data_IF_652194393682
#
_entry.id   IF_652194393682
#
_cell.length_a   1.000
_cell.length_b   1.000
_cell.length_c   1.000
_cell.angle_alpha   90.00
_cell.angle_beta   90.00
_cell.angle_gamma   90.00
#
_symmetry.space_group_name_H-M   'P 1'
#
loop_
_entity.id
_entity.type
_entity.pdbx_description
1 polymer ?
#
# COMPACT_ATOMS: atom_id res chain seq x y z
N UNK A 1 29.19 -18.02 4.13
CA UNK A 1 27.56 -18.55 3.87
C UNK A 1 26.77 -18.10 3.91
N UNK A 2 26.49 -17.43 2.69
CA UNK A 2 25.97 -16.30 1.72
C UNK A 2 24.41 -16.99 2.02
N UNK A 3 23.31 -16.15 3.12
CA UNK A 3 22.31 -16.63 3.38
C UNK A 3 21.10 -16.23 1.89
N UNK A 4 20.52 -17.09 1.61
CA UNK A 4 19.47 -16.65 -0.07
C UNK A 4 18.90 -15.79 0.93
N UNK A 5 18.93 -14.76 0.22
CA UNK A 5 18.16 -13.37 -0.06
C UNK A 5 16.42 -13.45 -0.40
N UNK A 6 16.01 -14.87 -0.70
CA UNK A 6 14.83 -15.05 -0.99
C UNK A 6 13.94 -15.90 -0.05
N UNK A 7 14.26 -15.94 1.40
CA UNK A 7 13.88 -17.06 2.17
C UNK A 7 13.34 -16.71 3.03
N UNK A 8 13.31 -14.87 3.57
CA UNK A 8 13.03 -14.22 4.50
C UNK A 8 11.27 -13.61 4.78
N UNK A 9 10.51 -13.96 3.46
CA UNK A 9 9.25 -13.87 3.42
C UNK A 9 8.29 -14.38 3.70
N UNK A 10 8.68 -15.52 4.10
CA UNK A 10 8.31 -16.90 4.95
C UNK A 10 7.90 -16.34 6.47
N UNK A 11 8.71 -15.87 6.86
CA UNK A 11 8.64 -15.33 8.61
C UNK A 11 7.29 -14.82 8.58
N UNK A 12 6.72 -14.20 7.69
CA UNK A 12 5.43 -13.62 7.59
C UNK A 12 4.05 -14.47 7.21
N UNK A 13 4.12 -15.38 6.76
CA UNK A 13 2.78 -16.19 6.09
C UNK A 13 2.14 -16.67 7.57
N UNK A 14 2.78 -16.90 8.74
CA UNK A 14 1.93 -16.97 9.77
C UNK A 14 1.29 -15.75 10.64
N UNK A 15 2.07 -15.07 10.55
CA UNK A 15 1.55 -13.15 10.99
C UNK A 15 0.25 -13.33 10.39
N UNK A 16 0.23 -13.36 8.88
CA UNK A 16 -0.73 -12.73 7.92
C UNK A 16 -1.93 -13.62 8.03
N UNK A 17 -1.67 -14.26 8.36
CA UNK A 17 -2.54 -15.48 8.36
C UNK A 17 -3.56 -15.60 10.22
N UNK A 18 -2.79 -15.38 10.89
CA UNK A 18 -2.97 -14.87 12.12
C UNK A 18 -3.78 -13.00 12.01
N UNK A 19 -3.03 -12.51 11.88
CA UNK A 19 -4.03 -11.49 11.26
C UNK A 19 -5.08 -10.72 10.82
N UNK A 20 -5.39 -11.98 9.68
CA UNK A 20 -6.55 -12.55 9.02
C UNK A 20 -7.53 -12.67 10.04
N UNK A 21 -6.95 -13.57 10.79
CA UNK A 21 -8.64 -14.28 11.51
C UNK A 21 -8.81 -13.35 12.48
N UNK A 22 -7.87 -12.65 13.11
CA UNK A 22 -8.02 -11.14 14.30
C UNK A 22 -9.24 -10.44 14.03
N UNK A 23 -9.01 -9.88 12.99
CA UNK A 23 -9.62 -9.06 12.46
C UNK A 23 -11.00 -9.67 11.19
N UNK A 24 -11.28 -10.88 11.87
CA UNK A 24 -12.57 -11.54 10.97
C UNK A 24 -12.64 -12.52 9.84
N UNK A 25 -11.49 -12.70 9.74
CA UNK A 25 -11.30 -13.13 8.12
C UNK A 25 -11.11 -12.58 6.56
N UNK A 26 -11.01 -11.26 6.98
CA UNK A 26 -10.98 -10.47 5.90
C UNK A 26 -10.69 -8.91 6.04
N UNK A 27 -9.53 -8.50 5.27
CA UNK A 27 -9.43 -6.63 5.52
C UNK A 27 -8.51 -6.41 4.26
N UNK A 28 -8.39 -5.10 3.72
CA UNK A 28 -8.15 -4.91 2.75
C UNK A 28 -6.15 -4.67 2.88
N UNK A 29 -5.90 -5.18 1.79
CA UNK A 29 -4.18 -5.54 1.99
C UNK A 29 -3.05 -4.26 2.69
N UNK A 30 -3.67 -2.78 2.57
CA UNK A 30 -3.03 -2.61 3.48
C UNK A 30 -3.16 -2.52 4.89
N UNK A 31 -4.02 -2.77 5.33
CA UNK A 31 -5.06 -2.98 6.51
C UNK A 31 -4.26 -4.47 7.15
N UNK A 32 -4.44 -5.25 6.58
CA UNK A 32 -3.67 -6.32 7.07
C UNK A 32 -2.01 -6.59 7.10
N UNK A 33 -1.51 -5.74 6.05
CA UNK A 33 0.00 -5.28 5.99
C UNK A 33 0.63 -4.60 7.30
N UNK A 34 0.22 -3.60 7.76
CA UNK A 34 0.48 -3.01 9.07
C UNK A 34 0.07 -3.69 10.10
N UNK A 35 -0.80 -4.24 10.06
CA UNK A 35 -0.81 -4.88 11.32
C UNK A 35 -0.56 -6.22 11.34
N UNK A 36 0.05 -6.53 10.56
CA UNK A 36 1.61 -7.69 10.36
C UNK A 36 2.79 -6.88 10.53
N UNK A 37 2.73 -5.97 10.09
CA UNK A 37 4.27 -5.04 10.92
C UNK A 37 4.08 -4.98 12.17
N UNK A 38 2.91 -4.13 12.73
CA UNK A 38 3.24 -3.77 13.91
C UNK A 38 2.77 -5.05 14.80
N UNK A 39 2.53 -6.41 14.64
CA UNK A 39 2.57 -7.35 15.29
C UNK A 39 3.99 -7.46 15.34
N UNK A 40 4.20 -7.80 14.32
CA UNK A 40 5.83 -8.33 13.76
C UNK A 40 6.93 -7.20 14.54
N UNK A 41 6.16 -6.08 15.29
CA UNK A 41 7.66 -5.21 15.98
C UNK A 41 8.54 -4.97 15.42
N UNK A 42 8.99 -4.67 13.97
CA UNK A 42 10.18 -4.39 13.40
C UNK A 42 10.66 -3.24 13.55
N UNK A 43 12.04 -3.61 13.50
CA UNK A 43 13.11 -2.14 13.56
C UNK A 43 12.89 -1.22 12.52
N UNK A 44 12.92 0.30 13.23
CA UNK A 44 12.95 1.26 11.97
C UNK A 44 13.84 1.13 10.57
N UNK A 45 15.46 0.70 10.96
CA UNK A 45 15.83 0.13 10.40
C UNK A 45 15.66 -1.20 9.12
N UNK A 46 15.12 -2.09 10.17
CA UNK A 46 14.43 -2.77 8.66
C UNK A 46 13.01 -2.25 7.88
N UNK A 47 12.58 -1.63 8.27
CA UNK A 47 10.98 -0.70 8.07
C UNK A 47 11.70 0.40 6.94
N UNK A 48 12.66 0.57 6.92
CA UNK A 48 13.22 1.38 6.32
C UNK A 48 14.11 1.06 5.22
N UNK A 49 14.20 0.01 4.84
CA UNK A 49 14.67 -0.86 4.05
C UNK A 49 14.04 -1.11 2.47
N UNK A 50 14.89 -0.62 1.62
CA UNK A 50 13.92 -0.22 0.09
C UNK A 50 14.67 -1.33 -0.78
N UNK A 51 13.56 -1.98 -1.73
CA UNK A 51 14.35 -2.68 -3.16
C UNK A 51 15.28 -1.74 -4.01
N UNK A 52 16.10 -1.78 -5.00
CA UNK A 52 16.34 -1.13 -6.21
C UNK A 52 15.54 0.17 -6.34
N UNK A 53 14.02 -0.15 -7.07
CA UNK A 53 13.32 0.75 -7.27
C UNK A 53 12.45 1.94 -5.92
N UNK A 54 13.18 1.48 -4.93
CA UNK A 54 12.29 2.44 -3.77
C UNK A 54 11.11 2.08 -3.55
N UNK A 55 10.65 0.52 -3.70
CA UNK A 55 9.69 0.08 -2.70
C UNK A 55 10.21 -0.49 -1.51
N UNK A 56 9.55 -0.70 -0.82
CA UNK A 56 9.51 -1.48 0.80
C UNK A 56 10.11 -2.39 0.40
N UNK A 57 11.16 -3.09 0.98
CA UNK A 57 11.45 -4.93 1.03
C UNK A 57 10.22 -5.53 2.33
N UNK A 58 10.01 -4.70 3.81
CA UNK A 58 9.11 -5.41 3.57
C UNK A 58 7.97 -5.64 3.70
N UNK A 59 7.42 -4.39 3.51
CA UNK A 59 5.76 -4.49 2.49
C UNK A 59 5.67 -5.22 1.31
N UNK A 60 6.65 -5.79 0.35
CA UNK A 60 7.34 -6.39 -0.67
C UNK A 60 7.46 -8.42 -0.38
N UNK A 61 7.82 -8.13 1.20
CA UNK A 61 8.45 -9.68 1.83
C UNK A 61 6.65 -10.18 2.16
N UNK A 62 5.82 -9.16 2.73
CA UNK A 62 4.14 -9.35 3.50
C UNK A 62 3.78 -9.94 1.87
N UNK A 63 3.41 -9.16 0.72
CA UNK A 63 3.03 -9.41 -0.29
C UNK A 63 3.52 -10.55 -1.17
N UNK A 64 4.86 -10.77 -0.77
CA UNK A 64 5.09 -12.58 -1.31
C UNK A 64 4.46 -13.48 -0.27
N UNK A 65 4.60 -13.58 1.13
CA UNK A 65 4.25 -14.27 1.82
C UNK A 65 2.30 -14.57 1.56
N UNK A 66 1.71 -13.62 1.55
CA UNK A 66 0.14 -13.47 0.65
C UNK A 66 0.45 -14.64 -0.49
N UNK A 67 1.43 -14.41 -1.61
CA UNK A 67 1.20 -15.07 -2.85
C UNK A 67 1.32 -16.18 -2.65
N UNK A 68 1.85 -17.09 -1.55
CA UNK A 68 2.10 -18.38 -0.97
C UNK A 68 0.72 -18.88 -0.81
N UNK A 69 0.41 -18.31 0.60
CA UNK A 69 -1.02 -18.46 0.97
C UNK A 69 -1.96 -18.22 0.11
N UNK A 70 -2.20 -17.75 -1.17
CA UNK A 70 -3.01 -17.69 -2.15
C UNK A 70 -2.92 -19.23 -2.73
N UNK A 71 -1.63 -19.10 -3.26
CA UNK A 71 -0.98 -20.57 -4.05
C UNK A 71 -1.28 -21.78 -3.09
N UNK A 72 -1.69 -21.46 -1.84
CA UNK A 72 -1.75 -22.81 -0.90
C UNK A 72 -3.41 -23.00 -0.35
N UNK A 73 -4.09 -22.15 -1.16
CA UNK A 73 -5.76 -22.00 -0.99
C UNK A 73 -5.77 -21.92 0.50
N UNK A 74 -5.15 -20.63 1.27
CA UNK A 74 -5.22 -20.38 2.63
C UNK A 74 -5.96 -19.06 2.52
N UNK A 75 -6.05 -18.37 1.43
CA UNK A 75 -6.49 -16.45 1.19
C UNK A 75 -7.29 -16.47 0.30
N UNK A 76 -8.41 -16.46 -0.44
CA UNK A 76 -9.13 -15.85 -1.50
C UNK A 76 -8.79 -14.54 -1.58
N UNK A 77 -8.24 -14.30 -3.15
CA UNK A 77 -7.58 -12.85 -3.63
C UNK A 77 -8.99 -12.47 -4.93
N UNK A 78 -9.94 -13.45 -4.97
CA UNK A 78 -11.15 -12.73 -6.05
C UNK A 78 -11.40 -11.41 -5.99
N UNK A 79 -11.29 -10.56 -5.00
CA UNK A 79 -11.36 -9.17 -5.00
C UNK A 79 -10.02 -8.35 -4.91
N UNK A 80 -9.89 -6.94 -6.05
CA UNK A 80 -8.85 -6.52 -6.43
C UNK A 80 -8.66 -5.70 -4.58
N UNK A 81 -7.74 -5.96 -4.21
CA UNK A 81 -6.27 -4.74 -2.75
C UNK A 81 -7.45 -5.88 -1.51
N UNK A 82 -8.25 -6.53 -1.28
CA UNK A 82 -8.83 -7.32 -0.44
C UNK A 82 -8.17 -8.92 -0.25
N UNK A 83 -7.69 -8.85 0.92
CA UNK A 83 -7.53 -10.36 0.99
C UNK A 83 -8.51 -10.80 1.93
N UNK A 84 -8.88 -12.10 1.66
CA UNK A 84 -9.85 -12.88 2.64
C UNK A 84 -9.81 -14.41 2.78
N UNK A 85 -9.65 -14.74 4.14
CA UNK A 85 -9.40 -16.42 5.00
C UNK A 85 -10.22 -17.27 3.64
N UNK A 86 -9.92 -18.41 3.00
CA UNK A 86 -10.62 -19.44 2.50
C UNK A 86 -10.91 -20.04 3.73
N UNK A 87 -12.06 -21.28 3.67
CA UNK A 87 -12.19 -22.13 4.86
C UNK A 87 -11.19 -22.87 5.25
N UNK A 88 -10.17 -23.37 4.56
CA UNK A 88 -8.61 -23.62 5.07
C UNK A 88 -7.80 -22.76 5.94
N UNK A 89 -8.04 -21.87 5.42
CA UNK A 89 -7.30 -20.15 6.17
C UNK A 89 -7.40 -20.02 7.25
N UNK A 90 -9.24 -20.68 7.67
CA UNK A 90 -9.45 -20.39 8.86
C UNK A 90 -9.17 -21.72 9.66
N UNK A 91 -9.46 -22.47 9.67
CA UNK A 91 -9.51 -24.13 10.27
C UNK A 91 -7.48 -24.35 10.56
N UNK A 92 -7.40 -23.88 9.77
CA UNK A 92 -5.55 -24.36 10.11
C UNK A 92 -4.87 -24.03 10.58
N UNK A 93 -4.20 -24.00 11.71
CA UNK A 93 -3.52 -23.60 12.96
C UNK A 93 -1.93 -23.23 12.16
N UNK A 94 -1.48 -22.61 11.33
CA UNK A 94 -0.11 -22.94 11.12
C UNK A 94 1.08 -22.88 11.76
N UNK A 95 1.68 -24.52 11.85
CA UNK A 95 2.83 -24.81 12.31
C UNK A 95 4.44 -24.56 11.26
N UNK A 96 5.33 -24.48 12.19
CA UNK A 96 6.38 -24.48 11.47
C UNK A 96 7.01 -25.45 9.86
N UNK A 97 6.23 -26.95 9.98
CA UNK A 97 6.10 -27.53 8.96
C UNK A 97 4.94 -27.63 7.88
N UNK A 98 4.24 -26.61 8.57
CA UNK A 98 3.19 -26.45 7.65
C UNK A 98 3.49 -24.93 6.60
N UNK A 99 4.68 -24.07 6.96
CA UNK A 99 5.72 -23.09 6.62
C UNK A 99 5.84 -23.70 5.08
N UNK A 100 7.02 -24.64 5.37
CA UNK A 100 8.23 -25.18 4.81
C UNK A 100 7.08 -25.96 3.95
N UNK A 101 6.35 -27.13 4.06
CA UNK A 101 5.06 -27.75 2.96
C UNK A 101 4.70 -26.59 2.01
N UNK A 102 4.30 -25.23 2.07
CA UNK A 102 3.71 -24.46 1.60
C UNK A 102 4.59 -23.82 1.03
N UNK A 103 5.91 -23.33 1.06
CA UNK A 103 6.91 -22.96 0.37
C UNK A 103 7.48 -23.80 -0.79
N UNK A 104 7.53 -25.47 -0.22
CA UNK A 104 8.26 -26.53 -0.85
C UNK A 104 6.52 -26.73 -1.42
N UNK A 105 5.54 -26.93 -1.56
CA UNK A 105 4.41 -27.62 -2.59
C UNK A 105 4.35 -26.43 -3.65
N UNK A 106 4.46 -25.23 -3.59
CA UNK A 106 4.26 -23.97 -3.85
C UNK A 106 5.48 -24.03 -5.80
N UNK A 107 7.07 -24.43 -4.53
CA UNK A 107 7.62 -24.35 -5.98
C UNK A 107 7.93 -25.69 -6.54
N UNK A 108 7.23 -26.56 -6.00
CA UNK A 108 7.50 -27.97 -7.00
C UNK A 108 6.30 -28.43 -7.73
N UNK A 109 4.56 -27.36 -7.71
CA UNK A 109 3.76 -27.77 -8.48
C UNK A 109 3.77 -27.05 -9.81
N UNK A 110 5.30 -26.11 -9.72
CA UNK A 110 5.03 -25.16 -11.08
C UNK A 110 6.55 -25.87 -11.55
N UNK A 111 5.70 -26.45 -13.21
CA UNK A 111 6.64 -27.37 -14.28
C UNK A 111 8.24 -27.09 -14.09
N UNK A 112 9.28 -27.46 -14.11
CA UNK A 112 10.46 -26.99 -14.78
C UNK A 112 10.39 -27.27 -16.17
N UNK A 113 10.69 -25.59 -16.39
CA UNK A 113 10.94 -24.65 -17.46
C UNK A 113 12.20 -23.83 -17.04
N UNK A 114 13.62 -24.86 -18.21
CA UNK A 114 15.14 -24.69 -17.50
C UNK A 114 15.55 -23.22 -17.43
N UNK A 115 16.18 -23.60 -16.32
CA UNK A 115 17.14 -22.02 -16.21
C UNK A 115 16.65 -20.85 -16.68
N UNK A 116 15.81 -20.48 -16.30
CA UNK A 116 15.19 -19.31 -16.11
C UNK A 116 15.74 -18.91 -14.62
N UNK A 117 16.15 -17.89 -13.93
CA UNK A 117 16.63 -17.02 -13.22
C UNK A 117 15.12 -16.57 -12.94
N UNK A 118 14.53 -17.37 -11.93
CA UNK A 118 13.40 -16.75 -11.10
C UNK A 118 13.32 -15.90 -10.60
N UNK A 119 14.24 -15.20 -10.65
CA UNK A 119 15.28 -13.27 -9.89
C UNK A 119 14.31 -12.48 -11.07
N UNK A 120 14.24 -12.75 -12.35
CA UNK A 120 13.62 -12.62 -13.86
C UNK A 120 12.65 -12.62 -14.24
N UNK A 121 11.30 -13.54 -13.33
CA UNK A 121 9.95 -13.80 -13.76
C UNK A 121 9.27 -12.72 -12.81
N UNK A 122 10.40 -12.09 -11.77
CA UNK A 122 10.21 -11.15 -10.98
C UNK A 122 9.64 -9.52 -11.67
N UNK A 123 9.98 -9.14 -12.83
CA UNK A 123 9.94 -8.22 -13.38
C UNK A 123 9.02 -7.96 -14.27
N UNK A 124 7.39 -8.30 -14.05
CA UNK A 124 6.37 -7.18 -14.10
C UNK A 124 6.87 -6.54 -12.77
N UNK A 125 7.45 -5.72 -12.61
CA UNK A 125 7.32 -4.51 -11.29
C UNK A 125 5.51 -4.28 -11.55
N UNK A 126 5.28 -4.75 -10.01
CA UNK A 126 3.72 -4.58 -9.67
C UNK A 126 3.47 -3.64 -10.37
N UNK A 127 2.40 -2.50 -11.27
CA UNK A 127 2.18 -1.42 -12.03
C UNK A 127 2.31 -0.54 -11.23
N UNK A 128 2.25 -0.88 -9.69
CA UNK A 128 1.99 -0.18 -8.03
C UNK A 128 3.24 0.26 -8.06
N UNK A 129 4.11 -0.24 -8.67
CA UNK A 129 5.68 0.61 -8.34
C UNK A 129 6.73 1.17 -9.48
N UNK A 130 6.30 0.87 -11.04
CA UNK A 130 6.06 1.71 -11.93
C UNK A 130 5.78 2.83 -11.77
N UNK A 131 4.34 3.14 -11.29
CA UNK A 131 3.76 4.09 -11.01
C UNK A 131 4.36 4.85 -9.93
N UNK A 132 4.94 4.26 -8.88
CA UNK A 132 5.43 5.03 -7.71
C UNK A 132 6.56 5.72 -8.23
N UNK A 133 7.46 5.09 -8.73
CA UNK A 133 8.34 5.65 -9.74
C UNK A 133 8.58 6.84 -10.47
N UNK A 134 7.63 6.72 -11.21
CA UNK A 134 6.70 8.22 -12.50
C UNK A 134 6.50 9.14 -11.17
N UNK A 135 6.03 8.76 -9.67
CA UNK A 135 5.62 9.83 -9.68
C UNK A 135 6.72 10.95 -8.58
N UNK A 136 7.86 9.72 -8.25
CA UNK A 136 9.40 10.00 -7.50
C UNK A 136 9.78 10.58 -8.20
N UNK A 137 9.51 10.47 -10.01
CA UNK A 137 10.76 11.11 -10.70
C UNK A 137 9.73 12.65 -10.83
N UNK A 138 8.83 13.43 -10.93
CA UNK A 138 8.39 14.73 -10.89
C UNK A 138 9.31 15.29 -10.66
N UNK A 139 9.21 16.49 -11.06
CA UNK A 139 9.47 17.88 -10.42
C UNK A 139 8.28 18.15 -9.51
N UNK A 140 8.62 19.08 -7.99
CA UNK A 140 8.05 19.30 -6.71
C UNK A 140 6.88 19.72 -6.89
N UNK A 141 6.75 21.31 -8.06
CA UNK A 141 5.99 21.53 -8.44
C UNK A 141 5.14 20.69 -9.34
N UNK A 142 5.12 19.76 -9.97
CA UNK A 142 4.45 18.70 -10.90
C UNK A 142 3.71 17.77 -9.71
N UNK A 143 4.77 17.82 -8.53
CA UNK A 143 3.77 16.37 -7.53
C UNK A 143 2.76 17.27 -7.27
N UNK A 144 2.71 19.23 -6.80
CA UNK A 144 1.94 19.44 -6.18
C UNK A 144 0.87 19.20 -7.11
N UNK A 145 1.05 19.87 -7.87
CA UNK A 145 -0.09 19.82 -9.78
C UNK A 145 -0.60 18.33 -9.69
N UNK A 146 0.20 17.47 -9.56
CA UNK A 146 -0.64 15.89 -9.57
C UNK A 146 -2.06 15.56 -8.64
N UNK A 147 -1.20 16.04 -7.28
CA UNK A 147 -2.26 16.14 -6.35
C UNK A 147 -3.27 16.75 -6.02
N UNK A 148 -3.29 18.13 -6.92
CA UNK A 148 -4.26 18.62 -6.91
C UNK A 148 -5.93 18.33 -7.71
N UNK A 149 -4.81 17.18 -9.37
CA UNK A 149 -5.76 16.41 -9.46
C UNK A 149 -6.30 15.51 -8.83
N UNK A 150 -5.75 14.81 -8.25
CA UNK A 150 -6.06 13.58 -7.54
C UNK A 150 -7.45 14.05 -6.23
N UNK A 151 -6.94 15.01 -5.78
CA UNK A 151 -8.06 15.68 -4.53
C UNK A 151 -9.14 16.15 -5.36
N UNK A 152 -9.41 17.06 -6.83
CA UNK A 152 -10.44 17.21 -7.69
C UNK A 152 -11.20 15.91 -8.47
N UNK A 153 -10.56 14.45 -8.24
CA UNK A 153 -11.17 13.66 -8.81
C UNK A 153 -11.92 13.22 -8.13
N UNK A 154 -11.02 12.80 -6.08
CA UNK A 154 -11.80 12.31 -4.58
C UNK A 154 -12.86 13.29 -4.35
N UNK A 155 -13.08 14.16 -5.25
CA UNK A 155 -14.06 14.91 -4.55
C UNK A 155 -13.81 16.24 -4.28
N UNK A 156 -13.13 16.82 -3.79
CA UNK A 156 -12.88 18.32 -3.46
C UNK A 156 -13.06 19.33 -4.93
N UNK A 157 -13.75 19.88 -4.04
CA UNK A 157 -14.02 21.81 -5.02
C UNK A 157 -13.18 22.82 -4.74
N UNK A 158 -12.71 24.00 -5.70
CA UNK A 158 -11.87 24.67 -5.23
C UNK A 158 -10.61 24.78 -4.72
N UNK A 159 -10.19 23.71 -5.38
CA UNK A 159 -8.46 23.21 -4.82
C UNK A 159 -7.54 23.81 -5.57
N UNK A 160 -6.87 24.79 -4.95
CA UNK A 160 -5.62 25.69 -5.39
C UNK A 160 -4.29 25.19 -4.70
N UNK A 161 -3.67 25.55 -5.49
CA UNK A 161 -1.85 25.22 -5.24
C UNK A 161 -1.28 26.79 -4.42
N UNK A 162 -0.87 26.53 -4.02
CA UNK A 162 0.22 27.60 -3.28
C UNK A 162 1.43 28.01 -3.66
N UNK A 163 1.77 28.49 -4.26
CA UNK A 163 3.01 28.23 -5.25
C UNK A 163 4.47 29.30 -3.83
N UNK A 164 3.57 29.70 -2.65
CA UNK A 164 4.63 30.61 -1.92
C UNK A 164 5.20 29.74 -0.90
N UNK A 165 6.09 29.84 -0.70
CA UNK A 165 7.78 29.36 -0.08
C UNK A 165 7.93 29.46 1.25
N UNK A 166 6.82 30.59 1.90
CA UNK A 166 6.86 31.11 3.13
C UNK A 166 5.71 31.42 4.12
N UNK A 167 4.44 29.92 3.82
CA UNK A 167 3.14 29.67 4.69
C UNK A 167 3.34 28.81 5.69
N UNK A 168 4.27 28.32 6.15
CA UNK A 168 4.68 27.43 6.89
C UNK A 168 4.52 25.99 6.37
N UNK A 169 4.92 25.75 4.98
CA UNK A 169 4.82 24.53 4.43
C UNK A 169 3.24 23.83 4.04
N UNK A 170 2.32 24.76 3.56
CA UNK A 170 0.92 24.61 3.28
C UNK A 170 1.26 24.16 1.44
N UNK A 171 1.26 23.32 0.80
CA UNK A 171 1.10 23.28 -0.86
C UNK A 171 -0.04 24.03 -1.39
N UNK A 172 -1.52 23.35 -0.72
CA UNK A 172 -3.03 23.93 -1.13
C UNK A 172 -3.79 23.93 -0.60
N UNK A 173 -5.07 24.51 -0.45
CA UNK A 173 -6.66 23.89 0.06
C UNK A 173 -7.49 23.86 -0.85
N UNK A 174 -8.35 23.01 -0.31
CA UNK A 174 -9.38 22.79 -0.96
C UNK A 174 -11.17 22.41 0.06
N UNK A 175 -11.72 22.66 -0.74
CA UNK A 175 -13.46 22.63 0.01
C UNK A 175 -13.73 21.07 -0.44
N UNK A 176 -14.07 20.09 0.54
CA UNK A 176 -14.21 18.85 0.79
C UNK A 176 -15.94 18.90 0.82
N UNK A 177 -16.60 18.85 -0.08
CA UNK A 177 -18.21 18.72 0.40
C UNK A 177 -19.06 17.51 0.30
N UNK A 178 -19.22 17.24 1.87
CA UNK A 178 -20.13 15.79 2.26
C UNK A 178 -21.23 16.26 1.52
N UNK A 179 -22.19 17.03 1.65
CA UNK A 179 -23.49 16.71 1.19
C UNK A 179 -23.67 18.58 1.08
N UNK A 180 -25.16 19.01 0.66
CA UNK A 180 -25.23 20.48 0.69
C UNK A 180 -25.46 21.64 1.59
N UNK A 181 -25.29 20.81 2.49
CA UNK A 181 -25.02 21.27 4.41
C UNK A 181 -23.68 21.12 5.10
N UNK A 182 -23.35 20.54 4.03
CA UNK A 182 -21.87 19.99 5.11
C UNK A 182 -20.89 19.92 4.46
N UNK A 183 -19.69 21.41 4.37
CA UNK A 183 -18.60 21.34 3.74
C UNK A 183 -17.58 21.20 4.79
N UNK A 184 -16.01 21.02 4.39
CA UNK A 184 -14.94 21.49 4.91
C UNK A 184 -14.01 21.72 4.39
N UNK A 185 -13.19 22.78 5.27
CA UNK A 185 -11.88 23.14 4.79
C UNK A 185 -10.99 22.90 4.80
N UNK A 186 -10.30 22.16 3.99
CA UNK A 186 -9.26 21.63 3.95
C UNK A 186 -8.17 21.80 3.25
N UNK A 187 -6.65 22.08 3.99
CA UNK A 187 -5.27 22.08 3.52
C UNK A 187 -4.49 21.08 3.03
N UNK A 188 -3.85 20.60 2.63
CA UNK A 188 -2.71 20.00 2.36
C UNK A 188 -1.93 20.32 2.04
N UNK A 189 -0.55 19.10 2.42
CA UNK A 189 0.89 19.53 2.12
C UNK A 189 1.42 18.17 1.40
N UNK A 190 2.44 18.45 -0.04
CA UNK A 190 2.94 17.16 -1.00
C UNK A 190 4.13 17.45 -0.59
N UNK A 191 4.46 16.53 0.05
CA UNK A 191 6.06 16.06 -0.13
C UNK A 191 6.61 14.94 -1.37
N UNK A 192 7.42 15.14 -2.44
CA UNK A 192 7.97 14.60 -2.86
C UNK A 192 9.14 13.56 -2.59
N UNK A 193 9.57 12.61 -1.63
CA UNK A 193 10.32 12.26 -0.43
C UNK A 193 10.69 10.99 -1.05
N UNK A 194 12.14 10.65 -1.20
CA UNK A 194 12.94 9.12 -0.81
C UNK A 194 12.37 8.90 0.58
N UNK A 195 12.17 9.02 1.46
CA UNK A 195 12.50 8.88 2.77
C UNK A 195 11.03 8.67 3.64
N UNK A 196 11.53 8.41 4.81
CA UNK A 196 10.02 8.60 5.59
C UNK A 196 9.48 9.76 6.29
N UNK A 197 8.44 10.30 6.14
CA UNK A 197 7.76 11.27 6.72
C UNK A 197 8.13 11.41 8.50
N UNK A 198 8.66 11.91 9.50
CA UNK A 198 8.90 12.11 10.90
C UNK A 198 7.86 12.87 11.26
N UNK A 199 7.68 12.83 12.83
CA UNK A 199 6.19 13.37 13.37
C UNK A 199 7.00 14.78 13.75
N UNK A 200 8.18 15.50 13.61
CA UNK A 200 8.18 16.82 13.46
C UNK A 200 7.40 17.33 12.69
N UNK A 201 7.73 16.90 11.39
CA UNK A 201 6.86 17.37 10.21
C UNK A 201 5.70 17.68 9.94
N UNK A 202 4.83 16.68 10.43
CA UNK A 202 3.45 16.64 11.03
C UNK A 202 3.50 17.23 12.07
N UNK A 203 3.58 17.78 13.37
CA UNK A 203 3.55 18.77 13.90
C UNK A 203 3.82 20.12 13.63
N UNK A 204 4.50 20.60 12.34
CA UNK A 204 5.01 21.69 12.24
C UNK A 204 4.09 22.04 10.81
N UNK A 205 3.23 21.21 10.17
CA UNK A 205 2.50 21.23 9.69
C UNK A 205 0.75 21.29 10.08
N UNK A 206 0.75 20.96 11.20
CA UNK A 206 -0.59 20.75 12.02
C UNK A 206 -0.43 22.54 13.07
N UNK A 207 0.85 23.17 13.31
CA UNK A 207 1.00 24.77 13.66
C UNK A 207 0.70 25.68 12.39
N UNK A 208 0.55 25.28 11.16
CA UNK A 208 0.55 25.88 9.93
C UNK A 208 -0.68 26.04 9.35
N UNK A 209 -1.70 24.88 9.99
CA UNK A 209 -3.20 24.86 9.75
C UNK A 209 -4.26 25.41 10.61
N UNK A 210 -3.53 25.36 12.34
CA UNK A 210 -4.14 25.93 13.00
C UNK A 210 -4.45 27.63 12.82
N UNK A 211 -6.24 26.94 13.06
CA UNK A 211 -7.31 28.00 12.73
C UNK A 211 -7.40 28.72 11.12
N UNK A 212 -6.99 27.76 10.45
CA UNK A 212 -7.53 28.03 8.81
C UNK A 212 -7.72 27.08 8.37
N UNK A 213 -8.26 25.91 8.66
CA UNK A 213 -8.67 24.77 8.10
C UNK A 213 -9.40 23.58 9.22
N UNK A 214 -10.38 23.08 9.13
CA UNK A 214 -11.34 21.82 9.36
C UNK A 214 -10.45 20.60 9.33
N UNK A 215 -9.69 20.41 8.56
CA UNK A 215 -8.56 19.15 8.72
C UNK A 215 -7.22 19.30 7.76
N UNK A 216 -6.42 18.23 8.07
CA UNK A 216 -5.11 18.99 7.01
C UNK A 216 -5.21 17.05 6.27
N UNK A 217 -4.65 17.77 5.11
CA UNK A 217 -4.00 16.38 4.47
C UNK A 217 -2.30 16.68 4.51
N UNK A 218 -1.70 15.44 4.48
CA UNK A 218 -0.02 15.20 4.14
C UNK A 218 0.24 14.12 2.75
N UNK A 219 0.54 14.64 2.17
CA UNK A 219 0.58 13.20 0.78
C UNK A 219 2.36 13.06 0.82
N UNK A 220 2.48 12.12 0.48
CA UNK A 220 4.08 11.82 0.45
C UNK A 220 4.21 10.76 -0.54
N UNK A 221 4.98 10.54 -1.38
CA UNK A 221 5.89 9.32 -1.99
C UNK A 221 6.35 8.26 -1.44
N UNK A 222 6.96 8.77 0.01
CA UNK A 222 7.51 7.87 0.32
C UNK A 222 6.70 7.13 1.70
N UNK A 223 7.29 7.50 3.22
CA UNK A 223 6.20 6.85 4.31
C UNK A 223 5.91 7.70 5.54
N UNK A 224 5.79 7.03 6.53
CA UNK A 224 5.01 8.01 7.24
C UNK A 224 5.82 7.16 9.07
N UNK A 225 6.37 7.38 9.52
CA UNK A 225 7.11 6.52 11.05
C UNK A 225 5.97 6.24 11.91
N UNK A 226 5.74 5.79 12.84
CA UNK A 226 4.85 5.04 13.72
C UNK A 226 4.44 6.50 14.42
N UNK A 227 5.71 7.39 14.63
CA UNK A 227 5.55 8.83 15.31
C UNK A 227 4.43 9.60 14.69
N UNK A 228 5.11 9.38 13.48
CA UNK A 228 4.14 10.87 12.56
C UNK A 228 2.59 9.89 12.38
N UNK A 229 2.30 8.75 12.16
CA UNK A 229 0.86 8.51 12.35
C UNK A 229 0.22 8.44 14.01
N UNK A 230 1.10 8.29 15.09
CA UNK A 230 0.34 8.83 16.57
C UNK A 230 0.34 10.29 16.38
N UNK A 231 1.05 11.01 15.98
CA UNK A 231 1.24 12.60 15.93
C UNK A 231 -0.22 12.82 14.89
N UNK A 232 -0.29 12.60 14.01
CA UNK A 232 -1.12 13.24 12.87
C UNK A 232 -2.94 12.77 13.63
N UNK A 233 -3.28 11.21 14.86
CA UNK A 233 -4.15 11.52 15.38
C UNK A 233 -4.49 11.48 16.58
N UNK A 234 -3.02 12.73 17.30
CA UNK A 234 -3.28 12.95 18.36
C UNK A 234 -4.31 13.55 19.01
N UNK A 235 -4.91 13.51 20.24
CA UNK A 235 -6.03 13.70 20.63
C UNK A 235 -6.60 15.36 21.20
N UNK A 236 -7.65 15.97 20.91
CA UNK A 236 -7.44 17.63 21.44
C UNK A 236 -7.07 18.64 19.83
N UNK A 237 -6.45 17.80 19.01
CA UNK A 237 -6.19 18.97 17.73
C UNK A 237 -7.29 18.28 16.38
N UNK A 238 -7.01 19.12 15.48
CA UNK A 238 -7.88 18.60 14.44
C UNK A 238 -7.11 17.92 13.40
N UNK A 239 -7.67 16.75 12.96
CA UNK A 239 -6.68 15.42 12.31
C UNK A 239 -6.05 16.00 11.12
N UNK A 240 -5.41 15.04 11.18
CA UNK A 240 -4.51 14.76 10.06
C UNK A 240 -4.46 13.86 8.86
N UNK A 241 -4.95 13.47 7.89
CA UNK A 241 -5.01 12.52 7.05
C UNK A 241 -3.51 12.37 6.14
N UNK A 242 -3.24 10.73 6.62
CA UNK A 242 -1.77 10.62 5.79
C UNK A 242 -1.86 9.72 4.48
N UNK A 243 -1.53 10.20 3.62
CA UNK A 243 -1.43 9.63 2.38
C UNK A 243 0.10 9.08 1.97
N UNK A 244 0.38 7.92 2.20
CA UNK A 244 1.76 7.86 1.77
C UNK A 244 1.67 6.85 0.45
N UNK A 245 3.04 6.78 -0.07
CA UNK A 245 3.29 6.40 -1.82
C UNK A 245 2.53 5.05 -2.22
N UNK A 246 1.99 4.42 -0.82
CA UNK A 246 1.07 2.98 -1.38
C UNK A 246 -0.58 3.05 -1.75
N UNK A 247 -0.97 4.65 -0.42
CA UNK A 247 -1.76 5.17 -0.71
C UNK A 247 -2.54 5.49 -2.21
N UNK A 248 -1.30 6.32 -2.13
CA UNK A 248 -1.68 7.26 -3.34
C UNK A 248 -1.32 6.36 -4.92
N UNK A 249 -1.04 5.55 -4.62
CA UNK A 249 -0.83 4.28 -5.99
C UNK A 249 -2.36 3.76 -6.01
N UNK A 250 -2.81 3.39 -5.08
CA UNK A 250 -4.23 2.80 -4.78
C UNK A 250 -4.98 3.77 -5.44
N UNK A 251 -5.05 5.13 -4.94
CA UNK A 251 -5.94 5.74 -5.28
C UNK A 251 -6.08 6.49 -6.68
N UNK A 252 -4.59 6.32 -7.26
CA UNK A 252 -4.29 6.80 -8.65
C UNK A 252 -4.70 5.23 -9.64
N UNK A 253 -4.81 4.32 -8.87
CA UNK A 253 -5.62 3.05 -9.71
C UNK A 253 -7.07 3.33 -9.76
N UNK A 254 -7.93 3.66 -8.13
CA UNK A 254 -9.24 3.58 -8.11
C UNK A 254 -9.72 4.91 -8.91
N UNK A 255 -9.37 5.54 -9.35
CA UNK A 255 -9.60 6.83 -9.68
C UNK A 255 -9.38 6.81 -11.34
N UNK A 256 -8.49 6.18 -12.21
CA UNK A 256 -8.27 5.45 -13.08
C UNK A 256 -7.21 6.80 -13.79
N UNK A 257 -6.55 7.33 -12.75
CA UNK A 257 -5.58 8.56 -13.29
C UNK A 257 -4.44 8.30 -13.88
N UNK A 258 -3.94 8.06 -15.09
CA UNK A 258 -2.89 8.02 -15.82
C UNK A 258 -2.56 6.52 -15.41
N UNK A 259 -3.73 5.88 -15.49
CA UNK A 259 -3.46 4.16 -15.58
C UNK A 259 -4.83 3.73 -15.98
N UNK A 260 -4.56 2.25 -16.87
CA UNK A 260 -5.54 2.00 -17.28
C UNK A 260 -5.74 0.65 -17.15
N UNK A 261 -7.35 0.04 -16.65
CA UNK A 261 -6.94 -1.61 -16.45
C UNK A 261 -7.17 -1.98 -17.55
N UNK A 262 -6.34 -3.22 -17.15
CA UNK A 262 -6.11 -4.66 -18.18
C UNK A 262 -7.04 -5.54 -17.72
N UNK A 263 -7.86 -5.70 -18.41
CA UNK A 263 -8.87 -7.17 -17.96
C UNK A 263 -8.77 -7.92 -19.19
N UNK A 264 -8.03 -9.00 -18.26
CA UNK A 264 -6.98 -10.55 -18.92
C UNK A 264 -8.82 -11.75 -18.86
N UNK A 265 -8.39 -12.77 -19.82
CA UNK A 265 -9.32 -13.62 -19.97
C UNK A 265 -8.77 -14.38 -19.29
N UNK A 266 -9.47 -15.52 -18.63
CA UNK A 266 -9.41 -16.95 -18.12
C UNK A 266 -9.96 -17.94 -18.84
N UNK A 267 -9.65 -18.77 -19.02
CA UNK A 267 -10.04 -20.37 -19.78
C UNK A 267 -10.37 -20.97 -19.10
N UNK A 268 -11.88 -21.02 -18.94
CA UNK A 268 -12.64 -21.87 -18.51
C UNK A 268 -12.48 -23.32 -19.11
N UNK A 269 -11.98 -23.96 -18.38
CA UNK A 269 -11.31 -25.21 -18.89
C UNK A 269 -12.70 -26.51 -19.11
N UNK A 270 -13.40 -26.38 -18.01
CA UNK A 270 -14.79 -27.44 -17.81
C UNK A 270 -15.64 -26.72 -18.80
N UNK A 271 -16.13 -25.65 -19.08
CA UNK A 271 -16.74 -24.95 -20.40
C UNK A 271 -16.49 -26.23 -22.04
N UNK A 272 -15.54 -26.37 -22.00
CA UNK A 272 -14.78 -27.17 -23.09
C UNK A 272 -14.78 -28.62 -23.05
N UNK A 273 -15.41 -29.19 -21.77
CA UNK A 273 -15.13 -30.38 -21.46
C UNK A 273 -16.51 -31.00 -22.43
N UNK A 274 -17.54 -30.19 -22.17
CA UNK A 274 -18.81 -31.03 -23.34
C UNK A 274 -18.71 -31.07 -24.54
N UNK A 275 -17.49 -30.36 -25.49
CA UNK A 275 -17.38 -30.56 -26.62
C UNK A 275 -16.31 -31.19 -27.13
N UNK A 276 -15.92 -31.56 -25.69
CA UNK A 276 -14.32 -32.28 -26.50
C UNK A 276 -15.04 -34.18 -26.83
N UNK A 277 -16.11 -33.98 -26.53
CA UNK A 277 -16.79 -35.57 -26.93
C UNK A 277 -17.17 -36.01 -28.56
#
# INVERSE_FOLDING_TARGET
MSQKKGGEFSRFIKPLIEILREIGGSGSSREVTDAVIDKMNLSEEELSETLKNGASRVRNQVAWARQYCVSADLIDSSKRGVWSLTEQGFKHPLEADDIYNIVKAVRFTKPNTTNTNYEELIDTEPHETELLEILKSLSPAGFERICQRLLRESGFEQVVVTGKTNDGGIDGHGVLKLNPLVSFNVIFQCKRYKDSVSSPQIRDFRGAMAGRADKGIFITTGRFTQEAKKEARRDGVPPIELVDGEMLVNMFEQYELGVKPVTTYEIEHKFFNEYMS
#
